data_IF_604972716086
#
_entry.id   IF_604972716086
#
_cell.length_a   1.000
_cell.length_b   1.000
_cell.length_c   1.000
_cell.angle_alpha   90.00
_cell.angle_beta   90.00
_cell.angle_gamma   90.00
#
_symmetry.space_group_name_H-M   'P 1'
#
loop_
_entity.id
_entity.type
_entity.pdbx_description
1 polymer ?
#
# COMPACT_ATOMS: atom_id res chain seq x y z
N UNK A 1 -9.14 6.35 42.56
CA UNK A 1 -9.14 6.26 40.91
C UNK A 1 -10.51 5.24 40.64
N UNK A 2 -11.20 5.56 39.96
CA UNK A 2 -12.15 4.46 39.52
C UNK A 2 -11.33 3.60 38.49
N UNK A 3 -11.24 2.06 38.55
CA UNK A 3 -10.76 1.19 37.69
C UNK A 3 -11.59 1.12 36.64
N UNK A 4 -12.22 2.20 36.17
CA UNK A 4 -12.87 1.03 34.66
C UNK A 4 -11.89 0.86 33.79
N UNK A 5 -12.83 -0.71 33.37
CA UNK A 5 -12.21 -1.45 32.54
C UNK A 5 -12.23 -1.06 31.19
N UNK A 6 -10.64 -0.71 30.77
CA UNK A 6 -10.52 0.39 29.25
C UNK A 6 -9.83 -0.66 28.41
N UNK A 7 -10.25 -0.87 26.88
CA UNK A 7 -9.37 -1.39 26.24
C UNK A 7 -8.17 -0.87 25.88
N UNK A 8 -7.06 -1.97 25.34
CA UNK A 8 -5.82 -0.88 24.80
C UNK A 8 -6.19 0.19 24.10
N UNK A 9 -5.58 1.21 23.89
CA UNK A 9 -5.48 2.28 23.16
C UNK A 9 -5.14 1.70 21.25
N UNK A 10 -6.41 1.93 20.57
CA UNK A 10 -6.08 2.12 19.53
C UNK A 10 -6.51 0.77 18.99
N UNK A 11 -7.15 0.04 19.88
CA UNK A 11 -8.61 -1.28 19.66
C UNK A 11 -10.13 -0.63 20.13
N UNK A 12 -10.88 -1.81 19.73
CA UNK A 12 -12.36 -1.30 19.78
C UNK A 12 -12.76 -2.84 19.86
N UNK A 13 -14.14 -2.56 20.77
CA UNK A 13 -15.19 -3.95 20.84
C UNK A 13 -16.19 -3.40 19.71
N UNK A 14 -16.91 -4.57 19.00
CA UNK A 14 -17.77 -3.96 18.21
C UNK A 14 -19.73 -5.53 18.99
N UNK A 15 -20.10 -4.30 18.96
CA UNK A 15 -21.23 -4.66 19.37
C UNK A 15 -22.38 -5.32 18.21
N UNK A 16 -23.29 -6.01 18.77
CA UNK A 16 -24.05 -7.23 18.22
C UNK A 16 -24.48 -6.49 16.40
N UNK A 17 -24.97 -5.08 16.84
CA UNK A 17 -25.35 -3.98 15.22
C UNK A 17 -24.34 -3.80 14.60
N UNK A 18 -23.54 -3.80 15.38
CA UNK A 18 -22.02 -2.96 14.58
C UNK A 18 -21.05 -4.47 13.94
N UNK A 19 -21.40 -5.64 14.55
CA UNK A 19 -20.68 -6.70 14.17
C UNK A 19 -21.59 -7.64 12.57
N UNK A 20 -22.82 -7.50 12.79
CA UNK A 20 -23.95 -8.02 12.16
C UNK A 20 -23.64 -7.03 10.28
N UNK A 21 -23.33 -5.81 10.58
CA UNK A 21 -23.33 -4.66 9.69
C UNK A 21 -21.82 -4.67 9.26
N UNK A 22 -20.99 -5.45 9.61
CA UNK A 22 -19.23 -5.87 9.31
C UNK A 22 -19.41 -7.09 8.26
N UNK A 23 -20.17 -7.80 9.11
CA UNK A 23 -20.17 -9.47 8.38
C UNK A 23 -20.96 -9.00 6.97
N UNK A 24 -22.19 -8.52 7.31
CA UNK A 24 -22.70 -7.77 5.71
C UNK A 24 -21.55 -7.22 4.92
N UNK A 25 -20.83 -7.05 5.16
CA UNK A 25 -19.42 -5.74 4.11
C UNK A 25 -19.12 -6.94 3.61
N UNK A 26 -18.17 -7.54 4.51
CA UNK A 26 -17.11 -8.69 4.49
C UNK A 26 -17.76 -9.77 3.66
N UNK A 27 -18.79 -10.07 3.70
CA UNK A 27 -19.98 -10.96 3.04
C UNK A 27 -20.07 -10.46 1.48
N UNK A 28 -19.98 -9.20 1.03
CA UNK A 28 -20.48 -8.56 -0.10
C UNK A 28 -19.01 -7.96 -0.84
N UNK A 29 -17.56 -8.36 0.03
CA UNK A 29 -16.54 -7.85 -0.38
C UNK A 29 -16.10 -9.12 -1.10
N UNK A 30 -16.38 -10.67 -0.18
CA UNK A 30 -15.86 -12.00 -0.25
C UNK A 30 -16.51 -12.22 -1.54
N UNK A 31 -17.77 -12.76 -1.89
CA UNK A 31 -18.37 -12.39 -2.79
C UNK A 31 -18.01 -11.89 -4.05
N UNK A 32 -17.42 -10.60 -4.05
CA UNK A 32 -17.34 -9.83 -5.05
C UNK A 32 -15.56 -10.50 -5.88
N UNK A 33 -15.07 -10.65 -4.87
CA UNK A 33 -13.62 -11.33 -5.01
C UNK A 33 -14.09 -12.81 -5.58
N UNK A 34 -14.79 -13.44 -5.26
CA UNK A 34 -14.74 -14.98 -5.50
C UNK A 34 -15.83 -14.68 -6.98
N UNK A 35 -16.45 -13.89 -7.65
CA UNK A 35 -16.41 -13.55 -8.70
C UNK A 35 -15.52 -13.08 -9.89
N UNK A 36 -14.52 -12.57 -9.34
CA UNK A 36 -13.57 -12.23 -10.37
C UNK A 36 -12.10 -14.03 -10.55
N UNK A 37 -12.79 -14.96 -9.69
CA UNK A 37 -11.82 -16.32 -9.60
C UNK A 37 -10.82 -15.96 -8.97
N UNK A 38 -10.96 -15.32 -7.39
CA UNK A 38 -10.35 -15.04 -6.42
C UNK A 38 -10.55 -16.10 -5.56
N UNK A 39 -9.72 -16.81 -4.57
CA UNK A 39 -9.70 -18.04 -3.92
C UNK A 39 -9.42 -17.30 -2.40
N UNK A 40 -10.38 -17.54 -1.32
CA UNK A 40 -9.80 -17.26 0.51
C UNK A 40 -9.00 -18.29 0.16
N UNK A 41 -7.90 -17.42 1.35
CA UNK A 41 -6.74 -17.85 2.12
C UNK A 41 -6.53 -17.46 3.63
N UNK A 42 -5.89 -17.94 4.29
CA UNK A 42 -5.50 -17.38 5.67
C UNK A 42 -4.17 -17.77 5.94
N UNK A 43 -3.83 -16.36 6.77
CA UNK A 43 -2.16 -16.73 7.06
C UNK A 43 -2.01 -16.35 8.66
N UNK A 44 -1.12 -16.87 9.30
CA UNK A 44 -1.64 -16.85 10.48
C UNK A 44 -0.84 -15.39 11.20
N UNK A 45 -1.91 -14.80 12.05
CA UNK A 45 -1.48 -13.59 12.57
C UNK A 45 0.03 -13.32 13.21
N UNK A 46 0.51 -14.36 13.39
CA UNK A 46 1.83 -14.17 14.53
C UNK A 46 2.63 -14.66 12.96
N UNK A 47 3.83 -13.71 12.99
CA UNK A 47 4.64 -14.17 11.57
C UNK A 47 6.47 -13.94 12.61
N UNK A 48 7.43 -14.92 12.41
CA UNK A 48 8.90 -14.55 12.31
C UNK A 48 8.97 -13.17 12.17
N UNK A 49 9.68 -12.74 13.18
CA UNK A 49 10.42 -11.44 13.38
C UNK A 49 11.07 -10.98 11.70
N UNK A 50 12.10 -12.09 11.35
CA UNK A 50 12.78 -12.36 10.07
C UNK A 50 11.41 -11.82 8.49
N UNK A 51 10.10 -12.91 9.09
CA UNK A 51 9.68 -12.39 7.84
C UNK A 51 9.05 -11.06 7.60
N UNK A 52 8.96 -10.06 8.78
CA UNK A 52 8.23 -8.70 8.80
C UNK A 52 9.23 -7.62 8.64
N UNK A 53 10.24 -7.64 9.36
CA UNK A 53 11.53 -6.59 9.14
C UNK A 53 11.84 -6.26 8.07
N UNK A 54 12.26 -5.02 7.71
CA UNK A 54 13.25 -4.73 6.58
C UNK A 54 11.89 -5.25 4.88
N UNK A 55 10.92 -4.68 4.98
CA UNK A 55 9.95 -4.97 4.46
C UNK A 55 8.93 -4.43 3.78
N UNK A 56 8.64 -3.14 4.99
CA UNK A 56 8.00 -1.61 4.47
C UNK A 56 9.19 -0.74 4.89
N UNK A 57 9.88 -1.17 4.63
CA UNK A 57 10.55 0.29 4.90
C UNK A 57 11.46 0.82 6.36
N UNK A 58 12.38 1.79 6.45
CA UNK A 58 12.80 2.20 7.82
C UNK A 58 11.80 2.36 8.56
N UNK A 59 11.08 3.46 7.90
CA UNK A 59 9.22 3.84 8.94
C UNK A 59 8.53 2.93 9.77
N UNK A 60 7.99 2.12 8.38
CA UNK A 60 7.01 0.89 8.46
C UNK A 60 7.62 -0.28 9.61
N UNK A 61 9.01 -0.64 9.60
CA UNK A 61 9.34 -1.36 10.49
C UNK A 61 9.39 -0.98 12.01
N UNK A 62 9.15 0.38 12.54
CA UNK A 62 8.72 1.19 13.69
C UNK A 62 7.83 0.97 14.08
N UNK A 63 6.73 0.07 13.36
CA UNK A 63 5.26 -0.03 13.25
C UNK A 63 5.27 -1.33 13.55
N UNK A 64 5.81 -2.29 13.56
CA UNK A 64 4.98 -3.55 13.88
C UNK A 64 5.66 -3.91 15.37
N UNK A 65 4.60 -4.31 15.59
CA UNK A 65 4.55 -4.72 17.19
C UNK A 65 5.10 -6.19 17.63
N UNK A 66 6.20 -6.24 18.01
CA UNK A 66 6.94 -7.17 18.64
C UNK A 66 6.14 -8.33 19.49
N UNK A 67 6.11 -9.17 19.98
CA UNK A 67 5.97 -10.62 20.64
C UNK A 67 7.02 -10.34 21.54
N UNK A 68 7.19 -10.60 22.74
CA UNK A 68 7.61 -10.58 23.61
C UNK A 68 8.42 -12.32 24.19
N UNK A 69 9.29 -12.92 23.98
CA UNK A 69 9.47 -14.82 23.98
C UNK A 69 8.97 -14.80 25.67
N UNK A 70 8.66 -15.67 25.77
CA UNK A 70 7.45 -16.27 27.02
C UNK A 70 9.00 -17.41 27.46
N UNK A 71 8.76 -17.65 28.79
CA UNK A 71 9.38 -18.90 29.70
C UNK A 71 10.95 -18.65 29.48
N UNK A 72 11.84 -20.00 29.32
CA UNK A 72 13.15 -19.53 29.27
C UNK A 72 13.88 -18.94 28.43
N UNK A 73 13.06 -18.52 26.98
CA UNK A 73 13.59 -18.09 25.96
C UNK A 73 13.95 -16.39 26.19
N UNK A 74 12.81 -15.34 27.22
CA UNK A 74 13.53 -14.67 27.95
C UNK A 74 15.03 -13.84 28.47
N UNK A 75 15.21 -15.16 29.52
CA UNK A 75 17.00 -15.43 30.53
C UNK A 75 17.80 -14.99 29.04
N UNK A 76 17.57 -15.49 27.54
CA UNK A 76 18.64 -14.98 26.80
C UNK A 76 18.74 -13.66 26.31
N UNK A 77 18.07 -12.72 26.88
CA UNK A 77 18.13 -11.47 26.48
C UNK A 77 19.58 -10.80 26.75
N UNK A 78 19.58 -10.19 25.49
CA UNK A 78 21.08 -9.46 25.60
C UNK A 78 21.51 -8.14 26.11
N UNK A 79 21.32 -8.45 27.58
CA UNK A 79 21.56 -7.28 28.30
C UNK A 79 22.84 -5.82 27.88
N UNK A 80 23.78 -6.65 27.25
CA UNK A 80 25.25 -5.14 26.93
C UNK A 80 24.52 -4.96 25.69
N UNK A 81 23.79 -5.56 24.52
CA UNK A 81 23.03 -4.38 23.99
C UNK A 81 22.36 -3.56 24.38
N UNK A 82 21.43 -3.44 25.20
CA UNK A 82 20.70 -2.86 26.27
C UNK A 82 21.55 -1.53 26.82
N UNK A 83 22.69 -2.09 27.70
CA UNK A 83 23.79 -0.97 28.65
C UNK A 83 24.49 -0.20 27.39
N UNK A 84 24.67 -0.54 25.99
CA UNK A 84 25.39 -0.07 24.42
C UNK A 84 24.06 0.79 24.15
N UNK A 85 22.99 0.88 24.14
CA UNK A 85 22.09 1.63 23.65
C UNK A 85 21.17 0.77 22.24
N UNK A 86 22.13 -0.18 21.95
CA UNK A 86 21.26 -0.67 20.65
C UNK A 86 20.42 -1.38 20.74
N UNK A 87 19.43 -0.75 20.77
CA UNK A 87 18.28 -1.50 20.88
C UNK A 87 17.48 -2.30 20.07
N UNK A 88 17.92 -2.23 18.89
CA UNK A 88 17.73 -3.21 17.89
C UNK A 88 17.95 -4.55 18.42
N UNK A 89 19.14 -4.55 18.38
CA UNK A 89 19.89 -5.76 19.09
C UNK A 89 19.06 -6.47 20.04
N UNK A 90 18.86 -5.16 21.48
CA UNK A 90 18.14 -5.75 22.27
C UNK A 90 16.44 -6.85 22.04
N UNK A 91 16.10 -5.87 21.53
CA UNK A 91 14.84 -6.74 20.69
C UNK A 91 14.86 -8.05 20.35
N UNK A 92 15.82 -7.55 18.99
CA UNK A 92 15.83 -9.13 18.62
C UNK A 92 16.25 -10.42 19.49
N UNK A 93 16.65 -10.11 20.24
CA UNK A 93 17.24 -10.98 21.40
C UNK A 93 16.30 -11.29 22.64
N UNK A 94 14.77 -10.73 21.95
CA UNK A 94 13.87 -10.96 23.63
C UNK A 94 12.75 -10.81 22.84
N UNK A 95 12.53 -11.28 21.58
CA UNK A 95 11.52 -11.28 20.18
C UNK A 95 11.98 -11.90 18.90
N UNK A 96 11.47 -12.80 19.38
CA UNK A 96 11.73 -14.02 17.43
C UNK A 96 10.19 -13.94 17.07
N UNK A 97 9.12 -12.57 17.27
CA UNK A 97 8.08 -12.73 16.60
C UNK A 97 7.75 -11.66 17.07
N UNK A 98 6.30 -11.07 15.42
CA UNK A 98 5.33 -10.13 15.66
C UNK A 98 4.14 -10.32 15.18
N UNK A 99 3.42 -9.57 15.19
CA UNK A 99 1.97 -9.42 14.50
C UNK A 99 1.82 -9.03 13.32
N UNK A 100 1.50 -9.48 12.28
CA UNK A 100 1.72 -9.06 10.93
C UNK A 100 1.46 -7.58 11.10
N UNK A 101 1.91 -6.97 9.83
CA UNK A 101 1.21 -5.54 9.82
C UNK A 101 0.50 -5.17 8.82
N UNK A 102 0.47 -6.29 7.32
CA UNK A 102 -0.59 -6.49 6.25
C UNK A 102 -0.46 -8.08 6.11
N UNK A 103 -1.63 -7.87 4.95
CA UNK A 103 -1.68 -9.33 4.41
C UNK A 103 -0.79 -9.93 3.50
N UNK A 104 -0.18 -8.87 2.84
CA UNK A 104 0.76 -9.07 1.60
C UNK A 104 2.30 -9.82 1.82
N UNK A 105 2.84 -8.92 2.96
CA UNK A 105 4.08 -9.96 3.31
C UNK A 105 3.80 -11.21 3.56
N UNK A 106 2.77 -11.25 4.06
CA UNK A 106 2.49 -12.93 4.56
C UNK A 106 2.33 -13.78 3.43
N UNK A 107 1.59 -12.73 2.51
CA UNK A 107 1.76 -13.81 1.34
C UNK A 107 2.70 -13.98 0.36
N UNK A 108 3.69 -13.23 0.36
CA UNK A 108 4.70 -13.75 -0.05
C UNK A 108 5.60 -14.34 -0.03
N UNK A 109 5.18 -14.65 1.65
CA UNK A 109 6.08 -15.76 2.63
C UNK A 109 5.26 -17.09 2.13
N UNK A 110 3.52 -16.78 1.97
CA UNK A 110 2.91 -18.12 2.11
C UNK A 110 3.54 -18.62 0.32
N UNK A 111 3.51 -17.96 -0.61
CA UNK A 111 3.77 -18.70 -2.03
C UNK A 111 4.78 -19.01 -2.18
N UNK A 112 5.95 -18.63 -1.62
CA UNK A 112 7.45 -19.14 -1.64
C UNK A 112 7.34 -20.68 -1.03
N UNK A 113 6.70 -20.64 0.11
CA UNK A 113 6.94 -21.80 1.05
C UNK A 113 5.82 -22.87 0.20
N UNK A 114 4.98 -22.50 -0.90
CA UNK A 114 3.92 -23.57 -1.28
C UNK A 114 3.91 -23.86 -2.70
N UNK A 115 5.00 -23.22 -3.19
CA UNK A 115 4.87 -22.41 -4.81
C UNK A 115 5.04 -23.61 -5.55
N UNK A 116 5.22 -25.14 -5.26
CA UNK A 116 4.91 -26.26 -6.01
C UNK A 116 3.30 -26.79 -5.63
N UNK A 117 2.86 -26.24 -5.37
CA UNK A 117 1.40 -26.73 -4.72
C UNK A 117 0.35 -25.61 -5.53
N UNK A 118 1.17 -24.23 -5.50
CA UNK A 118 0.24 -23.29 -6.41
C UNK A 118 0.22 -23.12 -7.54
N UNK A 119 -0.72 -23.43 -8.30
CA UNK A 119 -0.67 -22.93 -9.70
C UNK A 119 -0.80 -21.33 -10.06
N UNK A 120 0.16 -20.55 -11.01
CA UNK A 120 0.27 -19.88 -11.13
C UNK A 120 -0.84 -19.46 -12.68
N UNK A 121 -1.14 -17.97 -12.97
CA UNK A 121 -1.12 -17.48 -11.99
C UNK A 121 -2.44 -17.33 -10.50
N UNK A 122 -1.71 -16.95 -9.43
CA UNK A 122 -2.43 -17.25 -8.32
C UNK A 122 -3.44 -16.03 -7.79
N UNK A 123 -4.43 -16.42 -8.30
CA UNK A 123 -5.73 -15.10 -7.44
C UNK A 123 -6.24 -15.44 -5.96
N UNK A 124 -5.55 -14.73 -5.00
CA UNK A 124 -5.91 -14.92 -3.81
C UNK A 124 -7.06 -13.52 -2.95
N UNK A 125 -7.35 -13.78 -2.57
CA UNK A 125 -7.76 -13.30 -1.26
C UNK A 125 -7.81 -13.69 0.21
N UNK A 126 -7.82 -12.38 1.21
CA UNK A 126 -7.92 -12.61 2.43
C UNK A 126 -8.21 -11.45 3.22
N UNK A 127 -9.28 -11.70 3.77
CA UNK A 127 -9.81 -10.65 5.05
C UNK A 127 -9.77 -11.11 6.89
N UNK A 128 -8.55 -10.50 7.21
CA UNK A 128 -8.46 -10.87 8.31
C UNK A 128 -7.97 -9.08 8.95
N UNK A 129 -7.77 -9.54 10.32
CA UNK A 129 -7.11 -8.48 11.18
C UNK A 129 -5.58 -8.55 10.65
N UNK A 130 -4.93 -6.84 11.09
CA UNK A 130 -3.42 -6.59 11.12
C UNK A 130 -3.09 -5.74 12.18
N UNK A 131 -2.25 -5.28 12.36
CA UNK A 131 -1.81 -4.70 13.57
C UNK A 131 -0.75 -3.84 13.54
N UNK A 132 -1.02 -2.89 13.42
CA UNK A 132 0.37 -1.50 13.35
C UNK A 132 0.44 -0.33 14.64
N UNK A 133 1.55 -0.86 15.31
CA UNK A 133 1.46 0.42 16.80
C UNK A 133 1.30 2.01 15.70
N UNK A 134 1.18 2.37 15.03
CA UNK A 134 0.61 3.68 14.72
C UNK A 134 0.02 4.66 15.82
N UNK A 135 0.36 5.98 15.93
CA UNK A 135 -0.20 6.43 17.07
C UNK A 135 -1.95 7.02 16.47
N UNK A 136 -2.86 6.54 17.22
CA UNK A 136 -4.59 6.08 17.17
C UNK A 136 -4.84 7.77 16.62
N UNK A 137 -5.58 7.31 15.70
CA UNK A 137 -6.78 8.97 15.73
C UNK A 137 -7.87 8.53 14.80
N UNK A 138 -8.40 9.53 14.67
CA UNK A 138 -10.12 8.98 13.85
C UNK A 138 -9.34 8.51 12.53
N UNK A 139 -10.40 7.03 12.42
CA UNK A 139 -10.12 6.36 11.28
C UNK A 139 -9.40 5.36 11.22
N UNK A 140 -7.52 5.78 12.39
CA UNK A 140 -7.04 4.83 12.24
C UNK A 140 -6.78 4.28 13.61
N UNK A 141 -6.56 3.14 13.29
CA UNK A 141 -6.32 2.17 14.34
C UNK A 141 -5.52 1.39 14.58
N UNK A 142 -4.65 0.51 15.68
CA UNK A 142 -3.66 -0.24 15.92
C UNK A 142 -4.40 -1.72 15.37
N UNK A 143 -5.51 -2.11 15.45
CA UNK A 143 -6.02 -3.43 15.26
C UNK A 143 -7.22 -3.40 14.08
N UNK A 144 -6.89 -3.67 12.77
CA UNK A 144 -8.23 -3.44 12.01
C UNK A 144 -8.35 -4.42 11.21
N UNK A 145 -9.26 -4.51 10.46
CA UNK A 145 -9.10 -5.59 9.40
C UNK A 145 -9.16 -5.06 7.73
N UNK A 146 -8.31 -6.16 7.04
CA UNK A 146 -7.68 -5.50 5.79
C UNK A 146 -8.63 -6.56 5.06
N UNK A 147 -8.98 -6.37 3.95
CA UNK A 147 -10.03 -7.10 2.94
C UNK A 147 -8.75 -6.96 1.94
N UNK A 148 -7.67 -7.96 1.35
CA UNK A 148 -7.03 -7.82 0.24
C UNK A 148 -7.22 -8.76 -0.85
N UNK A 149 -7.20 -8.65 -1.97
CA UNK A 149 -6.90 -9.63 -3.17
C UNK A 149 -5.56 -9.03 -4.00
N UNK A 150 -4.97 -9.87 -4.07
CA UNK A 150 -3.60 -9.99 -4.86
C UNK A 150 -3.64 -11.18 -6.03
N UNK A 151 -2.51 -10.82 -6.94
CA UNK A 151 -2.47 -11.79 -8.51
C UNK A 151 -1.00 -11.85 -8.29
N UNK A 152 -0.24 -13.33 -7.85
CA UNK A 152 1.25 -13.04 -8.03
C UNK A 152 1.20 -14.17 -9.50
N UNK A 153 2.14 -14.08 -9.77
CA UNK A 153 3.02 -14.92 -10.94
C UNK A 153 2.54 -14.51 -12.78
N UNK A 154 2.13 -12.97 -12.33
CA UNK A 154 1.57 -12.61 -14.32
C UNK A 154 2.29 -11.31 -14.35
N UNK A 155 2.61 -10.87 -15.36
CA UNK A 155 3.22 -9.86 -15.95
C UNK A 155 2.09 -8.80 -16.02
N UNK A 156 1.00 -9.63 -16.98
CA UNK A 156 0.32 -9.22 -17.64
C UNK A 156 -0.50 -7.84 -17.01
N UNK A 157 -0.65 -6.58 -18.02
CA UNK A 157 -1.23 -4.95 -17.44
C UNK A 157 -2.28 -4.98 -17.42
N UNK A 158 -3.20 -6.28 -18.10
CA UNK A 158 -4.51 -6.18 -17.54
C UNK A 158 -5.12 -6.66 -16.36
N UNK A 159 -4.18 -7.11 -15.52
CA UNK A 159 -4.10 -7.34 -14.18
C UNK A 159 -4.97 -5.83 -13.59
N UNK A 160 -3.90 -4.74 -13.92
CA UNK A 160 -4.01 -3.43 -13.05
C UNK A 160 -5.73 -3.19 -13.97
N UNK A 161 -6.32 -3.09 -14.61
CA UNK A 161 -7.50 -3.05 -15.25
C UNK A 161 -8.48 -3.60 -14.12
N UNK A 162 -8.16 -5.40 -14.19
CA UNK A 162 -8.40 -5.59 -13.00
C UNK A 162 -8.89 -5.17 -12.12
N UNK A 163 -7.79 -4.99 -11.43
CA UNK A 163 -7.74 -4.49 -10.10
C UNK A 163 -9.01 -2.77 -10.11
N UNK A 164 -8.50 -2.04 -10.92
CA UNK A 164 -9.79 -1.02 -10.97
C UNK A 164 -11.18 -1.70 -11.06
N UNK A 165 -11.64 -2.39 -12.15
CA UNK A 165 -12.79 -2.90 -11.96
C UNK A 165 -13.02 -3.87 -10.50
N UNK A 166 -12.29 -4.87 -10.09
CA UNK A 166 -12.37 -4.98 -8.70
C UNK A 166 -12.88 -4.25 -7.46
N UNK A 167 -12.18 -2.82 -7.62
CA UNK A 167 -12.45 -1.75 -6.73
C UNK A 167 -13.84 -1.14 -7.03
N UNK A 168 -13.93 -0.93 -8.34
CA UNK A 168 -15.46 -0.49 -8.70
C UNK A 168 -16.66 -1.28 -8.39
N UNK A 169 -16.83 -2.35 -8.63
CA UNK A 169 -17.56 -3.14 -8.14
C UNK A 169 -17.76 -3.55 -6.85
N UNK A 170 -16.63 -3.50 -5.72
CA UNK A 170 -17.09 -3.34 -4.50
C UNK A 170 -17.63 -2.14 -4.10
N UNK A 171 -17.39 -1.36 -4.64
CA UNK A 171 -18.02 0.35 -4.21
C UNK A 171 -19.36 0.27 -4.62
N UNK A 172 -19.65 0.38 -6.23
CA UNK A 172 -20.62 0.20 -6.34
C UNK A 172 -21.50 -0.87 -5.46
N UNK A 173 -21.20 -1.88 -5.17
CA UNK A 173 -22.07 -2.88 -4.52
C UNK A 173 -22.91 -2.70 -3.00
N UNK A 174 -21.37 -1.63 -2.23
CA UNK A 174 -21.76 -0.71 -1.35
C UNK A 174 -22.57 0.25 -1.37
N UNK A 175 -22.85 0.33 -2.36
CA UNK A 175 -23.54 2.11 -2.83
C UNK A 175 -22.86 3.47 -2.36
N UNK A 176 -21.52 3.12 -2.74
CA UNK A 176 -20.61 4.07 -2.21
C UNK A 176 -20.26 5.40 -4.20
N UNK A 177 -21.28 6.52 -3.89
CA UNK A 177 -20.93 6.88 -5.29
C UNK A 177 -20.32 7.41 -5.39
N UNK A 178 -19.37 7.93 -3.70
CA UNK A 178 -18.47 9.45 -3.75
C UNK A 178 -16.88 9.09 -3.82
N UNK A 179 -16.64 8.17 -4.15
CA UNK A 179 -15.75 7.39 -4.29
C UNK A 179 -14.62 7.80 -5.47
N UNK A 180 -13.43 7.87 -5.45
CA UNK A 180 -12.47 8.05 -6.75
C UNK A 180 -11.14 7.00 -6.25
N UNK A 181 -10.91 6.73 -7.28
CA UNK A 181 -10.05 5.97 -7.32
C UNK A 181 -8.83 6.76 -8.10
N UNK A 182 -7.48 6.71 -7.54
CA UNK A 182 -6.20 7.50 -7.60
C UNK A 182 -5.65 6.84 -8.34
N UNK A 183 -4.68 7.08 -9.07
CA UNK A 183 -3.62 6.46 -9.59
C UNK A 183 -2.64 6.77 -10.16
N UNK A 184 -1.66 6.55 -10.05
CA UNK A 184 -0.26 6.86 -10.35
C UNK A 184 1.37 5.57 -10.93
N UNK A 185 2.31 6.15 -10.92
CA UNK A 185 2.59 4.86 -11.27
C UNK A 185 4.21 5.28 -11.24
N UNK A 186 5.13 4.20 -9.93
CA UNK A 186 6.21 4.62 -9.10
C UNK A 186 7.40 4.96 -10.50
N UNK A 187 7.43 3.82 -11.41
CA UNK A 187 8.97 4.43 -12.52
C UNK A 187 8.58 5.77 -13.45
N UNK A 188 7.13 6.43 -13.38
CA UNK A 188 6.90 8.01 -13.93
C UNK A 188 7.34 9.01 -12.86
N UNK A 189 7.11 8.61 -11.73
CA UNK A 189 7.98 9.80 -10.43
C UNK A 189 8.98 9.39 -10.42
N UNK A 190 9.64 8.28 -10.69
CA UNK A 190 11.24 8.25 -10.78
C UNK A 190 11.94 8.78 -12.17
N UNK A 191 11.46 9.22 -13.25
CA UNK A 191 11.91 9.64 -14.42
C UNK A 191 11.56 11.17 -13.80
N UNK A 192 10.54 11.49 -13.48
CA UNK A 192 10.20 12.86 -13.07
C UNK A 192 11.16 13.47 -12.11
N UNK A 193 11.47 12.78 -11.29
CA UNK A 193 12.87 12.60 -10.07
C UNK A 193 13.49 12.82 -10.70
N UNK A 194 14.29 12.31 -11.20
CA UNK A 194 15.28 11.90 -12.05
C UNK A 194 16.00 13.52 -13.01
N UNK A 195 15.06 14.15 -13.59
CA UNK A 195 14.60 15.60 -14.24
C UNK A 195 14.54 16.43 -13.48
N UNK A 196 14.39 16.12 -12.11
CA UNK A 196 14.45 17.61 -11.53
C UNK A 196 15.76 17.27 -10.34
N UNK A 197 16.38 16.23 -10.31
CA UNK A 197 18.02 16.00 -10.07
C UNK A 197 18.15 15.39 -8.67
N UNK A 198 16.74 14.81 -8.36
CA UNK A 198 16.72 14.26 -7.29
C UNK A 198 17.81 13.04 -7.03
N UNK A 199 18.19 13.05 -5.61
CA UNK A 199 19.61 11.72 -5.54
C UNK A 199 19.35 10.73 -5.24
N UNK A 200 18.05 11.06 -3.70
CA UNK A 200 17.32 9.95 -2.73
C UNK A 200 15.85 10.27 -3.60
N UNK A 201 15.35 8.85 -4.47
CA UNK A 201 13.82 8.70 -4.62
C UNK A 201 13.23 8.90 -3.63
N UNK A 202 13.29 8.02 -2.26
CA UNK A 202 12.91 7.96 -0.78
C UNK A 202 12.61 9.42 -0.42
N UNK A 203 13.26 9.74 -0.66
CA UNK A 203 13.23 11.56 0.61
C UNK A 203 12.14 12.16 -0.74
N UNK A 204 12.58 12.29 -1.83
CA UNK A 204 11.02 12.81 -3.26
C UNK A 204 9.97 12.19 -2.70
N UNK A 205 9.32 10.68 -2.50
CA UNK A 205 8.88 10.52 -2.60
C UNK A 205 7.37 10.63 -1.15
N UNK A 206 8.69 10.81 -0.26
CA UNK A 206 7.99 11.31 1.23
C UNK A 206 8.07 12.50 1.35
N UNK A 207 8.24 13.75 0.47
CA UNK A 207 7.93 15.36 0.40
C UNK A 207 6.63 15.61 -0.34
N UNK A 208 6.29 14.53 -1.61
CA UNK A 208 5.15 14.29 -2.05
C UNK A 208 4.28 14.04 -1.26
N UNK A 209 4.46 12.75 -0.45
CA UNK A 209 3.15 12.41 0.46
C UNK A 209 2.84 13.45 1.11
N UNK A 210 3.40 14.51 1.54
CA UNK A 210 2.95 15.78 2.34
C UNK A 210 2.23 16.85 1.72
N UNK A 211 1.58 16.37 0.00
CA UNK A 211 0.92 17.37 -0.36
C UNK A 211 -0.53 17.15 0.32
N UNK A 212 -1.51 16.56 0.49
CA UNK A 212 -2.71 16.47 1.44
C UNK A 212 -2.63 17.31 2.67
N UNK A 213 -1.61 16.96 3.46
CA UNK A 213 -1.61 17.25 4.50
C UNK A 213 -0.86 19.00 4.87
N UNK A 214 0.07 19.03 4.29
CA UNK A 214 0.72 20.20 4.23
C UNK A 214 -0.06 21.76 3.33
N UNK A 215 -0.32 20.87 2.10
CA UNK A 215 -1.07 21.83 0.44
C UNK A 215 0.07 21.71 -0.45
N UNK A 216 -0.21 22.00 -2.27
CA UNK A 216 0.96 22.33 -3.01
C UNK A 216 2.01 22.89 -2.77
N UNK A 217 1.81 24.13 -2.45
CA UNK A 217 2.66 25.16 -2.25
C UNK A 217 3.83 24.58 -1.23
N UNK A 218 3.74 24.67 0.10
CA UNK A 218 4.46 24.28 0.62
C UNK A 218 5.21 23.11 0.49
N UNK A 219 4.66 21.85 0.24
CA UNK A 219 5.60 21.00 -0.99
C UNK A 219 6.37 21.38 -1.76
N UNK A 220 5.58 21.88 -2.78
CA UNK A 220 6.56 22.99 -3.76
C UNK A 220 8.00 23.38 -3.25
N UNK A 221 8.11 24.63 -2.02
CA UNK A 221 8.77 25.13 -1.75
C UNK A 221 10.30 24.02 -0.94
N UNK A 222 9.22 22.84 -0.16
CA UNK A 222 10.41 22.09 0.33
C UNK A 222 10.81 21.62 -0.70
N UNK A 223 10.53 21.18 -2.09
CA UNK A 223 11.48 20.30 -3.06
C UNK A 223 12.40 21.16 -3.69
N UNK A 224 11.59 22.76 -4.01
CA UNK A 224 12.71 23.41 -3.62
C UNK A 224 14.01 23.95 -3.36
N UNK A 225 13.48 23.59 -1.92
CA UNK A 225 14.80 23.81 -0.90
C UNK A 225 15.82 22.66 -1.04
N UNK A 226 15.63 21.53 -1.25
CA UNK A 226 16.18 20.35 -1.41
C UNK A 226 17.13 20.26 -3.10
N UNK A 227 16.13 20.66 -4.53
CA UNK A 227 16.83 20.43 -5.86
C UNK A 227 16.82 21.36 -6.60
N UNK A 228 18.07 21.31 -7.36
CA UNK A 228 18.02 22.66 -8.06
C UNK A 228 17.43 23.14 -9.18
N UNK A 229 16.71 22.19 -9.79
CA UNK A 229 16.17 22.42 -11.12
C UNK A 229 14.59 22.77 -11.19
N UNK A 230 14.58 24.39 -10.72
CA UNK A 230 13.40 24.90 -10.39
C UNK A 230 12.47 24.71 -11.47
N UNK A 231 12.68 24.66 -12.50
CA UNK A 231 11.48 24.85 -14.03
C UNK A 231 10.98 23.38 -13.94
N UNK A 232 11.35 22.39 -13.78
CA UNK A 232 10.83 21.20 -14.40
C UNK A 232 9.94 20.55 -12.61
N UNK A 233 10.33 21.13 -11.72
CA UNK A 233 9.51 21.33 -10.05
C UNK A 233 8.66 22.58 -10.41
N UNK A 234 8.23 23.46 -10.82
CA UNK A 234 7.26 24.46 -11.61
C UNK A 234 6.26 23.81 -12.31
N UNK A 235 6.94 23.06 -13.30
CA UNK A 235 6.09 22.56 -14.20
C UNK A 235 5.30 20.96 -13.85
N UNK A 236 5.80 20.17 -12.53
CA UNK A 236 4.91 19.27 -11.95
C UNK A 236 4.27 19.74 -11.12
N UNK A 237 4.32 20.91 -10.55
CA UNK A 237 3.36 21.84 -9.67
C UNK A 237 2.31 22.12 -10.49
N UNK A 238 2.45 22.60 -11.65
CA UNK A 238 1.22 23.24 -12.52
C UNK A 238 0.48 22.27 -13.03
N UNK A 239 1.37 20.92 -13.46
CA UNK A 239 0.54 19.75 -13.92
C UNK A 239 -0.89 19.34 -13.12
N UNK A 240 0.07 18.95 -11.57
CA UNK A 240 -0.65 18.86 -10.40
C UNK A 240 -1.89 19.66 -10.15
N UNK A 241 -1.44 20.69 -9.91
CA UNK A 241 -2.49 22.16 -9.64
C UNK A 241 -3.62 22.03 -10.67
N UNK A 242 -3.43 21.34 -11.63
CA UNK A 242 -5.20 21.77 -12.75
C UNK A 242 -5.58 20.31 -12.85
N UNK A 243 -5.30 19.60 -12.27
CA UNK A 243 -5.79 18.10 -11.72
C UNK A 243 -6.21 17.76 -13.47
N UNK A 244 -5.55 17.44 -14.62
CA UNK A 244 -5.04 17.01 -16.02
C UNK A 244 -6.27 15.40 -15.74
N UNK A 245 -6.61 16.07 -17.43
CA UNK A 245 -7.80 14.62 -17.70
C UNK A 245 -6.62 13.38 -18.06
N UNK A 246 -6.70 12.20 -18.49
CA UNK A 246 -6.16 11.38 -18.26
C UNK A 246 -5.59 11.39 -19.49
N UNK A 247 -5.58 12.08 -21.03
CA UNK A 247 -5.16 12.61 -22.06
C UNK A 247 -4.29 13.44 -21.65
N UNK A 248 -4.12 14.70 -21.04
CA UNK A 248 -3.32 15.54 -20.71
C UNK A 248 -2.19 14.97 -19.25
N UNK A 249 -2.46 14.11 -18.71
CA UNK A 249 -1.25 13.34 -17.57
C UNK A 249 -0.80 12.42 -18.79
N UNK A 250 -0.94 11.75 -19.79
CA UNK A 250 -0.41 10.85 -20.62
C UNK A 250 0.47 12.16 -21.49
N UNK A 251 0.32 12.79 -22.19
CA UNK A 251 0.47 13.67 -22.90
C UNK A 251 2.05 14.32 -22.57
N UNK A 252 1.97 14.95 -20.74
CA UNK A 252 2.35 15.30 -19.86
C UNK A 252 3.93 14.19 -19.48
N UNK A 253 3.22 12.95 -19.18
CA UNK A 253 4.41 12.11 -18.76
C UNK A 253 5.54 11.79 -19.98
N UNK A 254 5.16 11.78 -20.98
CA UNK A 254 5.58 11.22 -22.24
C UNK A 254 6.79 12.18 -22.35
N UNK A 255 6.68 13.56 -22.10
CA UNK A 255 8.30 14.45 -22.15
C UNK A 255 9.02 13.62 -20.91
N UNK A 256 8.92 12.91 -19.98
CA UNK A 256 9.94 12.65 -18.88
C UNK A 256 10.53 11.11 -19.43
N UNK A 257 9.52 10.67 -19.65
CA UNK A 257 9.83 9.31 -20.75
C UNK A 257 10.97 9.26 -21.77
N UNK A 258 11.79 8.31 -21.38
CA UNK A 258 12.46 7.92 -22.74
C UNK A 258 12.12 6.58 -24.07
N UNK A 259 12.91 6.46 -25.00
CA UNK A 259 12.64 5.64 -26.02
C UNK A 259 12.62 4.25 -25.20
N UNK A 260 13.73 3.95 -24.35
CA UNK A 260 13.84 3.03 -23.34
C UNK A 260 12.32 2.51 -22.68
N UNK A 261 11.49 3.78 -22.23
CA UNK A 261 10.33 3.36 -21.85
C UNK A 261 8.68 3.36 -22.37
N UNK A 262 9.69 2.78 -23.54
CA UNK A 262 8.10 2.64 -25.00
C UNK A 262 6.78 1.95 -24.31
N UNK A 263 7.62 0.81 -23.82
CA UNK A 263 6.29 -0.37 -22.99
C UNK A 263 5.73 0.14 -21.99
N UNK A 264 6.34 1.28 -21.17
CA UNK A 264 5.79 2.16 -20.11
C UNK A 264 4.32 2.51 -20.85
N UNK A 265 4.76 3.43 -21.62
CA UNK A 265 4.10 4.00 -22.06
C UNK A 265 2.69 3.30 -22.78
N UNK A 266 3.20 2.56 -23.73
CA UNK A 266 2.34 1.56 -24.13
C UNK A 266 1.12 0.72 -23.16
N UNK A 267 1.64 0.37 -22.27
CA UNK A 267 1.08 -0.02 -20.89
C UNK A 267 0.19 0.89 -20.61
N UNK A 268 0.58 2.15 -20.08
CA UNK A 268 -0.04 3.18 -19.74
C UNK A 268 -1.50 3.45 -20.11
N UNK A 269 -0.79 3.64 -22.06
CA UNK A 269 -2.11 3.93 -22.32
C UNK A 269 -3.55 2.80 -23.24
N UNK A 270 -3.09 1.81 -23.14
CA UNK A 270 -3.81 0.61 -23.01
C UNK A 270 -4.66 0.42 -21.61
N UNK A 271 -4.45 0.37 -20.55
CA UNK A 271 -4.92 0.97 -19.27
C UNK A 271 -6.01 2.03 -19.95
N UNK A 272 -5.35 3.27 -19.68
CA UNK A 272 -6.45 4.62 -19.75
C UNK A 272 -7.42 4.32 -20.95
N UNK A 273 -7.06 4.01 -22.54
CA UNK A 273 -7.94 3.49 -23.11
C UNK A 273 -9.16 2.24 -22.47
N UNK A 274 -9.20 1.35 -21.82
CA UNK A 274 -9.42 0.56 -21.21
C UNK A 274 -10.62 0.71 -19.78
N UNK A 275 -10.14 1.89 -19.42
CA UNK A 275 -10.58 2.81 -18.39
C UNK A 275 -11.73 3.94 -19.27
N UNK A 276 -11.52 4.23 -20.19
CA UNK A 276 -12.38 5.50 -20.98
C UNK A 276 -13.24 4.73 -21.63
N UNK A 277 -13.21 3.12 -22.11
CA UNK A 277 -13.89 2.80 -22.41
C UNK A 277 -14.93 1.83 -21.67
N UNK A 278 -14.86 1.96 -20.40
CA UNK A 278 -15.62 1.07 -19.24
C UNK A 278 -16.57 2.00 -18.32
N UNK A 279 -17.36 2.39 -19.17
CA UNK A 279 -18.91 2.88 -18.24
C UNK A 279 -19.12 2.46 -17.18
N UNK A 280 -18.79 1.29 -16.43
CA UNK A 280 -19.32 0.91 -14.82
C UNK A 280 -18.23 1.03 -14.60
N UNK A 281 -17.28 1.83 -14.25
CA UNK A 281 -16.18 2.32 -13.45
C UNK A 281 -16.83 3.15 -12.65
N UNK A 282 -16.01 3.48 -11.45
CA UNK A 282 -16.22 4.56 -10.67
C UNK A 282 -15.34 5.66 -10.70
N UNK A 283 -15.30 6.64 -10.32
CA UNK A 283 -14.35 7.94 -10.68
C UNK A 283 -13.04 7.62 -10.71
N UNK A 284 -11.88 7.82 -11.72
CA UNK A 284 -11.00 7.35 -12.03
C UNK A 284 -10.28 8.78 -11.86
N UNK A 285 -9.02 9.28 -11.16
CA UNK A 285 -8.12 10.86 -11.62
C UNK A 285 -6.79 9.86 -11.37
N UNK A 286 -6.05 10.50 -12.30
CA UNK A 286 -4.56 9.86 -12.84
C UNK A 286 -4.17 11.15 -11.99
N UNK A 287 -3.30 10.58 -10.59
CA UNK A 287 -2.64 11.94 -9.59
C UNK A 287 -1.55 12.27 -9.38
N UNK A 288 -0.56 12.61 -10.60
CA UNK A 288 0.78 12.88 -10.15
C UNK A 288 1.44 12.89 -8.63
N UNK A 289 0.43 13.52 -7.82
CA UNK A 289 0.85 13.68 -6.18
C UNK A 289 0.92 12.84 -5.62
N UNK A 290 0.04 11.32 -6.14
CA UNK A 290 -0.15 10.20 -5.73
C UNK A 290 1.58 9.44 -5.44
N UNK A 291 2.48 9.04 -4.41
CA UNK A 291 3.67 9.03 -4.43
C UNK A 291 3.33 7.71 -3.00
N UNK A 292 2.66 7.97 -2.32
CA UNK A 292 1.92 6.84 -1.10
C UNK A 292 2.41 5.36 -1.84
N UNK A 293 2.36 4.51 -0.82
CA UNK A 293 2.49 2.85 -0.56
C UNK A 293 3.45 2.70 0.09
N UNK A 294 3.35 1.18 0.49
CA UNK A 294 4.73 0.67 0.60
C UNK A 294 5.88 0.72 0.06
N UNK A 295 7.11 0.84 0.61
CA UNK A 295 8.61 0.77 -0.59
C UNK A 295 8.49 -0.41 -1.17
N UNK A 296 7.83 -1.63 -1.42
CA UNK A 296 7.74 -2.51 -2.21
C UNK A 296 7.06 -2.72 -3.36
N UNK A 297 6.19 -1.59 -3.31
CA UNK A 297 5.68 -1.13 -4.74
C UNK A 297 6.91 -0.38 -6.21
N UNK A 298 6.89 -1.28 -6.96
CA UNK A 298 7.33 -1.04 -8.37
C UNK A 298 7.02 -0.31 -9.85
N UNK A 299 5.61 -0.55 -9.79
CA UNK A 299 5.16 -0.42 -11.06
C UNK A 299 3.68 0.18 -10.78
N UNK A 300 2.29 0.56 -11.11
CA UNK A 300 1.49 0.74 -10.90
C UNK A 300 1.08 0.92 -9.50
N UNK A 301 0.39 2.35 -8.95
CA UNK A 301 -0.15 2.28 -7.29
C UNK A 301 -1.45 3.44 -7.79
N UNK A 302 -2.34 2.25 -6.40
CA UNK A 302 -3.79 3.10 -6.20
C UNK A 302 -3.66 3.55 -4.85
N UNK A 303 -5.02 4.54 -5.21
CA UNK A 303 -5.47 5.43 -3.62
C UNK A 303 -6.67 5.51 -3.71
N UNK A 304 -7.33 4.78 -3.29
CA UNK A 304 -9.39 4.79 -3.07
C UNK A 304 -9.86 6.18 -1.79
N UNK A 305 -10.14 7.02 -1.67
CA UNK A 305 -10.60 7.87 -1.47
C UNK A 305 -12.42 8.26 -1.38
N UNK A 306 -12.41 8.84 -0.42
CA UNK A 306 -13.88 9.54 -0.61
C UNK A 306 -13.27 11.15 -1.27
N UNK A 307 -14.23 12.02 -2.57
CA UNK A 307 -14.59 12.83 -2.56
C UNK A 307 -14.67 14.29 -1.56
N UNK A 308 -16.31 13.69 -0.86
CA UNK A 308 -16.90 14.90 -0.46
C UNK A 308 -15.81 14.67 1.30
N UNK A 309 -14.74 13.96 1.86
CA UNK A 309 -14.43 13.95 3.04
C UNK A 309 -13.23 12.98 3.18
N UNK A 310 -12.08 14.18 2.62
CA UNK A 310 -10.84 13.59 3.00
C UNK A 310 -10.28 13.71 4.55
N UNK A 311 -10.94 13.46 5.38
CA UNK A 311 -10.95 13.43 6.73
C UNK A 311 -10.85 12.10 7.42
N UNK A 312 -11.71 11.27 6.29
CA UNK A 312 -11.37 9.96 6.82
C UNK A 312 -10.14 8.96 6.55
N UNK A 313 -10.01 9.68 5.57
CA UNK A 313 -8.27 8.97 4.51
C UNK A 313 -8.53 8.02 3.95
N UNK A 314 -8.01 7.05 3.51
CA UNK A 314 -7.68 6.42 2.54
C UNK A 314 -8.94 5.32 2.92
N UNK A 315 -9.55 4.81 1.47
CA UNK A 315 -10.95 3.19 2.03
C UNK A 315 -10.22 2.38 1.52
N UNK A 316 -8.83 2.56 0.74
CA UNK A 316 -7.89 1.35 -0.21
C UNK A 316 -6.73 1.86 -0.48
N UNK A 317 -6.14 0.63 -1.33
CA UNK A 317 -4.90 1.10 -1.92
C UNK A 317 -4.29 -0.15 -2.08
N UNK A 318 -3.03 -0.01 -3.39
CA UNK A 318 -2.69 -1.02 -3.47
C UNK A 318 -1.52 -0.92 -4.58
N UNK A 319 -0.88 -1.59 -5.16
CA UNK A 319 -0.07 -1.35 -6.75
C UNK A 319 0.75 -2.63 -7.13
N UNK A 320 1.53 -2.56 -8.31
CA UNK A 320 2.06 -3.51 -8.58
C UNK A 320 3.52 -3.70 -7.71
N UNK A 321 3.78 -5.04 -7.31
CA UNK A 321 5.34 -5.63 -6.61
C UNK A 321 5.73 -6.52 -7.15
N UNK A 322 7.15 -6.50 -7.76
CA UNK A 322 7.87 -7.21 -8.70
C UNK A 322 9.26 -8.21 -7.94
N UNK A 323 9.21 -7.56 -6.43
CA UNK A 323 10.60 -7.86 -5.87
C UNK A 323 10.38 -8.86 -4.15
N UNK A 324 9.08 -8.04 -4.27
CA UNK A 324 8.55 -8.95 -2.83
C UNK A 324 8.73 -10.41 -2.67
N UNK A 325 8.45 -11.22 -3.50
CA UNK A 325 8.82 -12.70 -3.49
C UNK A 325 9.79 -13.34 -3.21
N UNK A 326 10.64 -12.49 -4.14
CA UNK A 326 12.37 -12.76 -4.46
C UNK A 326 13.15 -12.58 -2.96
N UNK A 327 12.51 -12.03 -1.90
CA UNK A 327 12.83 -11.95 -0.29
C UNK A 327 12.67 -12.90 0.19
N UNK A 328 11.84 -13.47 -0.45
CA UNK A 328 11.42 -15.18 0.58
C UNK A 328 11.99 -16.32 -0.92
N UNK A 329 13.24 -16.39 -1.38
CA UNK A 329 13.78 -17.00 -2.32
C UNK A 329 12.66 -17.39 -3.71
N UNK A 330 11.46 -16.93 -4.28
CA UNK A 330 10.90 -17.08 -4.61
C UNK A 330 10.96 -15.79 -6.32
N UNK A 331 12.10 -16.27 -7.30
CA UNK A 331 12.17 -14.98 -8.53
C UNK A 331 11.33 -15.30 -9.55
N UNK A 332 11.20 -13.96 -10.25
CA UNK A 332 10.46 -13.60 -11.22
C UNK A 332 9.03 -14.26 -11.42
N UNK A 333 8.31 -13.46 -10.12
CA UNK A 333 6.77 -13.85 -9.23
C UNK A 333 6.46 -11.94 -8.98
N UNK A 334 5.73 -11.42 -9.83
CA UNK A 334 5.50 -10.39 -9.57
C UNK A 334 3.60 -10.52 -9.28
N UNK A 335 3.41 -9.50 -8.60
CA UNK A 335 2.00 -9.17 -7.96
C UNK A 335 1.36 -7.89 -7.45
#
# INVERSE_FOLDING_TARGET
MSNKPLNPKGTRDFNPLTLQRRRYIIDLISSTFESYGYNEIETPSIERRSTLYHKYGTEGDKFIFNIINSGEKIKKADLKAFSDKNFNDFISSISEKGLRFDLTVPLARYVSQHQNEITFPFKRFQIQNVWRADRPQKGRYQEFTQCDADVIGSDSILLEFEMIQLYSSVFRKLKLNDVVIKINHRQVLNAIAKKIGVKDFNDFVISMDKIDKVGTEKTKEEIKSKYNNVNEIDKLFEIINKNPNHQEYLNFIKNYLSDNDSKLIDDLETVINMIDRDKKLISIDFDLSLARGLEYYTGMIYEVSLKSDSSIGSLGGGGRYENLTESFNLKNNSG
#
